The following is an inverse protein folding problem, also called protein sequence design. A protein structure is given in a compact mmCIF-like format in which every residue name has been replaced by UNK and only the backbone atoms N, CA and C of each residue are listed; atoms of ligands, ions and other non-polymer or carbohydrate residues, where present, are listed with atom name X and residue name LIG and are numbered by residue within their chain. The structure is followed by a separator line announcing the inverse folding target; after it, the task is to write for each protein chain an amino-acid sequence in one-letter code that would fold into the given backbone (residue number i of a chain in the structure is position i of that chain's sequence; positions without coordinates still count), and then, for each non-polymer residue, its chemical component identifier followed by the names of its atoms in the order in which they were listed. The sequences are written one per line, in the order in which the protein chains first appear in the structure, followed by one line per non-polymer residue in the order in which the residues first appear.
data_IF_105187519294
#
_entry.id   IF_105187519294
#
_cell.length_a   1.000
_cell.length_b   1.000
_cell.length_c   1.000
_cell.angle_alpha   90.00
_cell.angle_beta   90.00
_cell.angle_gamma   90.00
#
_symmetry.space_group_name_H-M   'P 1'
#
loop_
_entity.id
_entity.type
_entity.pdbx_description
1 polymer ?
#
# COMPACT_ATOMS: atom_id res chain seq x y z
N UNK A 1 1.78 24.43 1.95
CA UNK A 1 2.33 22.79 1.64
C UNK A 1 1.23 21.88 1.86
N UNK A 2 1.16 21.55 0.61
CA UNK A 2 0.18 20.10 0.70
C UNK A 2 0.39 19.27 1.27
N UNK A 3 -0.73 19.20 2.68
CA UNK A 3 -0.26 18.55 3.80
C UNK A 3 -0.58 17.15 3.48
N UNK A 4 0.15 16.12 3.97
CA UNK A 4 -0.27 14.76 4.01
C UNK A 4 0.66 14.68 5.41
N UNK A 5 -0.15 13.34 6.13
CA UNK A 5 0.85 12.89 7.09
C UNK A 5 1.96 11.86 6.73
N UNK A 6 2.64 11.85 7.81
CA UNK A 6 4.20 10.40 7.82
C UNK A 6 3.26 9.51 7.45
N UNK A 7 2.41 8.39 8.29
CA UNK A 7 1.12 7.31 7.49
C UNK A 7 0.84 7.71 6.16
N UNK A 8 0.28 8.75 5.36
CA UNK A 8 0.28 8.52 4.07
C UNK A 8 1.40 8.69 3.27
N UNK A 9 2.25 9.38 3.47
CA UNK A 9 3.26 9.45 2.96
C UNK A 9 4.43 7.81 2.90
N UNK A 10 4.45 7.16 4.23
CA UNK A 10 4.88 5.84 4.86
C UNK A 10 3.78 4.94 3.47
N UNK A 11 2.65 4.60 3.77
CA UNK A 11 1.60 4.33 2.18
C UNK A 11 1.78 4.48 1.58
N UNK A 12 2.22 5.28 0.48
CA UNK A 12 2.41 5.48 -0.55
C UNK A 12 4.44 5.09 -0.95
N UNK A 13 4.74 5.02 -0.15
CA UNK A 13 6.43 3.90 -0.47
C UNK A 13 5.72 2.97 -0.29
N UNK A 14 4.60 2.37 0.68
CA UNK A 14 5.06 0.84 0.53
C UNK A 14 4.54 0.16 -0.63
N UNK A 15 3.11 1.09 -1.44
CA UNK A 15 2.45 0.99 -2.33
C UNK A 15 3.03 0.49 -3.50
N UNK A 16 4.29 1.26 -3.52
CA UNK A 16 5.16 1.11 -4.54
C UNK A 16 5.91 0.16 -4.79
N UNK A 17 6.27 -0.70 -3.72
CA UNK A 17 7.02 -2.02 -3.85
C UNK A 17 5.80 -3.40 -4.31
N UNK A 18 4.83 -2.90 -4.44
CA UNK A 18 3.86 -4.05 -4.52
C UNK A 18 3.80 -3.74 -6.04
N UNK A 19 3.90 -5.11 -6.58
CA UNK A 19 3.62 -5.63 -8.22
C UNK A 19 2.57 -5.91 -8.71
N UNK A 20 2.36 -5.60 -10.03
CA UNK A 20 0.76 -6.18 -10.30
C UNK A 20 0.85 -7.76 -10.69
N UNK A 21 -0.43 -8.19 -9.67
CA UNK A 21 -0.73 -9.14 -10.07
C UNK A 21 -0.05 -10.68 -8.77
N UNK A 22 0.92 -9.90 -7.94
CA UNK A 22 2.10 -10.62 -6.62
C UNK A 22 0.82 -11.05 -6.10
N UNK A 23 1.32 -11.98 -5.01
CA UNK A 23 0.58 -11.92 -3.29
C UNK A 23 0.78 -11.41 -2.60
N UNK A 24 0.58 -10.51 -2.08
CA UNK A 24 1.32 -9.89 -0.92
C UNK A 24 0.46 -10.39 0.51
N UNK A 25 0.93 -9.96 1.78
CA UNK A 25 0.64 -10.36 3.08
C UNK A 25 1.20 -9.51 4.07
N UNK A 26 0.16 -8.88 4.98
CA UNK A 26 0.22 -7.72 6.00
C UNK A 26 0.10 -8.47 7.19
N UNK A 27 0.78 -8.18 8.21
CA UNK A 27 0.81 -8.73 10.13
C UNK A 27 -0.33 -7.97 10.47
N UNK A 28 -0.95 -9.18 11.52
CA UNK A 28 -2.33 -8.61 12.23
C UNK A 28 -2.65 -7.17 12.36
N UNK A 29 -1.85 -6.51 13.33
CA UNK A 29 -1.86 -4.99 13.53
C UNK A 29 -0.96 -4.09 12.73
N UNK A 30 -1.00 -4.21 11.66
CA UNK A 30 0.03 -3.46 10.55
C UNK A 30 -1.17 -2.57 9.66
N UNK A 31 -1.62 -1.39 10.05
CA UNK A 31 -2.63 -0.70 9.46
C UNK A 31 -1.41 0.41 8.51
N UNK A 32 -0.71 0.86 8.90
CA UNK A 32 -0.10 1.58 7.22
C UNK A 32 0.75 0.47 6.18
N UNK A 33 1.92 -0.31 6.87
CA UNK A 33 1.29 -2.02 5.32
C UNK A 33 0.17 -2.26 4.92
N UNK A 34 -1.21 -2.15 5.53
CA UNK A 34 -2.11 -2.51 4.46
C UNK A 34 -2.91 -2.07 3.87
N UNK A 35 -2.85 -0.05 4.31
CA UNK A 35 -3.31 0.80 3.94
C UNK A 35 -2.29 1.27 2.15
N UNK A 36 -1.20 1.18 2.47
CA UNK A 36 -0.07 0.97 1.17
C UNK A 36 -0.57 -0.17 0.19
N UNK A 37 -0.79 -1.41 0.80
CA UNK A 37 -1.23 -2.40 -0.23
C UNK A 37 -2.60 -2.37 -0.62
N UNK A 38 -3.81 -2.18 -0.07
CA UNK A 38 -4.86 -1.60 -0.78
C UNK A 38 -4.57 -0.52 -1.53
N UNK A 39 -3.58 0.57 -1.23
CA UNK A 39 -3.67 1.87 -2.17
C UNK A 39 -3.04 1.32 -3.84
N UNK A 40 -1.92 0.52 -3.27
CA UNK A 40 -1.69 -0.24 -4.46
C UNK A 40 -2.80 -0.83 -5.33
N UNK A 41 -3.21 -1.93 -5.07
CA UNK A 41 -4.54 -2.11 -5.50
C UNK A 41 -5.80 -1.48 -6.08
N UNK A 42 -5.74 -0.19 -5.85
CA UNK A 42 -6.75 0.99 -6.35
C UNK A 42 -6.08 1.54 -7.52
N UNK A 43 -4.35 1.60 -7.19
CA UNK A 43 -3.95 2.60 -8.71
C UNK A 43 -3.34 1.54 -9.40
N UNK A 44 -2.02 1.26 -9.40
CA UNK A 44 -0.82 0.60 -10.22
C UNK A 44 -0.95 -0.52 -10.76
N UNK A 45 -1.68 -1.92 -9.25
CA UNK A 45 -1.19 -2.80 -9.23
C UNK A 45 -2.79 -3.70 -8.94
N UNK A 46 -3.31 -3.14 -9.90
CA UNK A 46 -5.20 -3.80 -9.74
C UNK A 46 -5.30 -5.65 -9.81
N UNK A 47 -4.46 -6.29 -10.11
CA UNK A 47 -4.35 -7.72 -10.11
C UNK A 47 -3.55 -8.38 -8.79
N UNK A 48 -2.60 -7.26 -8.26
CA UNK A 48 -2.24 -7.73 -6.50
C UNK A 48 -3.14 -8.39 -5.82
N UNK A 49 -3.03 -9.33 -4.98
CA UNK A 49 -3.61 -10.23 -3.91
C UNK A 49 -3.22 -10.06 -2.87
N UNK A 50 -4.33 -9.14 -1.67
CA UNK A 50 -3.82 -9.22 -0.57
C UNK A 50 -4.34 -10.33 0.39
#
# INVERSE_FOLDING_TARGET
MTGYTVEELMAAVIAREVRDGETVAVGTLAPVPAAGVLLAHVSHAPRARV
#
